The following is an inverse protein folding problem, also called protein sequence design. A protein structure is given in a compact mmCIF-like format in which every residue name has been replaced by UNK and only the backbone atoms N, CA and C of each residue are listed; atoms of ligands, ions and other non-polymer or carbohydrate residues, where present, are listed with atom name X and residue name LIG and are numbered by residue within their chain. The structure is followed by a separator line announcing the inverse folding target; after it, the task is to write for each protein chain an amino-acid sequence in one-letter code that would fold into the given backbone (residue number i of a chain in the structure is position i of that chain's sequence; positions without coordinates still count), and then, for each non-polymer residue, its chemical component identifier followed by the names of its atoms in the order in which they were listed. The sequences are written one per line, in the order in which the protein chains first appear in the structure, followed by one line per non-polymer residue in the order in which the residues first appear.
data_IF_579326506271
#
_entry.id   IF_579326506271
#
_cell.length_a   1.000
_cell.length_b   1.000
_cell.length_c   1.000
_cell.angle_alpha   90.00
_cell.angle_beta   90.00
_cell.angle_gamma   90.00
#
_symmetry.space_group_name_H-M   'P 1'
#
loop_
_entity.id
_entity.type
_entity.pdbx_description
1 polymer ?
#
# COMPACT_ATOMS: atom_id res chain seq x y z
N UNK A 1 -1.66 -23.64 -9.17
CA UNK A 1 -0.91 -21.81 -9.55
C UNK A 1 -0.83 -21.06 -8.54
N UNK A 2 -0.27 -19.91 -8.45
CA UNK A 2 -0.12 -19.41 -6.96
C UNK A 2 -0.95 -17.77 -7.49
N UNK A 3 -1.67 -17.31 -6.37
CA UNK A 3 -2.43 -15.98 -6.62
C UNK A 3 -1.95 -15.13 -5.41
N UNK A 4 -1.18 -14.09 -5.64
CA UNK A 4 -1.49 -13.21 -4.41
C UNK A 4 -2.62 -11.97 -4.46
N UNK A 5 -2.97 -11.48 -3.29
CA UNK A 5 -4.26 -11.30 -2.93
C UNK A 5 -4.02 -9.91 -2.19
N UNK A 6 -3.25 -9.17 -2.36
CA UNK A 6 -3.07 -7.76 -1.70
C UNK A 6 -4.40 -7.22 -0.89
N UNK A 7 -4.26 -6.87 0.38
CA UNK A 7 -4.71 -5.98 0.78
C UNK A 7 -4.92 -4.16 0.12
N UNK A 8 -5.18 -3.59 0.81
CA UNK A 8 -5.17 -1.60 -0.07
C UNK A 8 -3.88 -1.50 0.11
N UNK A 9 -3.09 -1.48 -1.14
CA UNK A 9 -2.04 -1.25 -1.54
C UNK A 9 -1.90 0.30 -1.67
N UNK A 10 -0.97 0.92 -0.79
CA UNK A 10 0.13 1.77 -0.73
C UNK A 10 1.29 1.73 -1.03
N UNK A 11 1.67 3.30 -0.96
CA UNK A 11 3.31 3.51 -1.42
C UNK A 11 3.50 4.11 -2.57
N UNK A 12 5.13 4.39 -2.17
CA UNK A 12 5.70 5.29 -3.56
C UNK A 12 5.39 5.17 -4.88
N UNK A 13 4.91 5.93 -6.37
CA UNK A 13 5.21 5.66 -7.58
C UNK A 13 6.06 5.17 -7.87
N UNK A 14 6.86 4.46 -8.77
CA UNK A 14 8.43 4.66 -9.32
C UNK A 14 8.69 5.40 -9.77
N UNK A 15 9.84 5.81 -10.03
CA UNK A 15 10.48 7.27 -10.36
C UNK A 15 10.04 7.57 -11.88
N UNK A 16 10.19 6.71 -12.91
CA UNK A 16 9.59 6.42 -14.07
C UNK A 16 8.43 6.82 -14.44
N UNK A 17 7.33 6.65 -13.21
CA UNK A 17 5.68 5.88 -13.86
C UNK A 17 5.29 7.70 -13.73
N UNK A 18 4.42 7.81 -14.64
CA UNK A 18 3.72 9.07 -15.11
C UNK A 18 3.17 9.21 -13.66
N UNK A 19 3.34 10.64 -13.19
CA UNK A 19 2.68 10.85 -11.74
C UNK A 19 1.40 11.54 -12.19
N UNK A 20 0.46 10.92 -11.48
CA UNK A 20 -1.34 10.77 -11.37
C UNK A 20 -1.58 13.14 -11.60
N UNK A 21 -2.08 13.25 -12.52
CA UNK A 21 -2.14 14.70 -12.45
C UNK A 21 -3.70 14.67 -11.98
N UNK A 22 -4.16 13.97 -11.53
CA UNK A 22 -5.79 13.87 -11.30
C UNK A 22 -5.86 12.91 -9.83
N UNK A 23 -6.73 13.69 -8.58
CA UNK A 23 -7.23 12.75 -7.68
C UNK A 23 -7.43 10.80 -8.36
N UNK A 24 -8.13 10.90 -9.01
CA UNK A 24 -8.66 9.67 -9.54
C UNK A 24 -7.41 8.77 -10.39
N UNK A 25 -6.17 9.20 -10.65
CA UNK A 25 -5.02 8.41 -10.69
C UNK A 25 -4.33 7.96 -9.65
N UNK A 26 -4.83 8.31 -8.73
CA UNK A 26 -3.90 8.40 -7.52
C UNK A 26 -4.02 6.96 -6.82
N UNK A 27 -4.91 6.45 -7.35
CA UNK A 27 -5.84 4.43 -7.55
C UNK A 27 -6.03 4.58 -5.92
N UNK A 28 -5.53 3.31 -4.56
CA UNK A 28 -5.59 3.37 -3.69
C UNK A 28 -4.59 4.12 -2.41
N UNK A 29 -3.51 5.23 -3.26
CA UNK A 29 -2.69 6.16 -2.85
C UNK A 29 -3.81 7.62 -2.77
N UNK A 30 -4.77 7.61 -3.26
CA UNK A 30 -5.39 8.72 -3.09
C UNK A 30 -6.27 8.31 -1.67
N UNK A 31 -6.04 7.43 -0.78
CA UNK A 31 -6.29 7.61 0.64
C UNK A 31 -5.33 8.36 1.61
N UNK A 32 -4.08 7.95 1.08
CA UNK A 32 -2.96 8.86 2.10
C UNK A 32 -3.16 10.28 1.74
N UNK A 33 -3.77 10.37 0.08
CA UNK A 33 -3.76 12.09 -0.14
C UNK A 33 -4.66 13.00 0.45
N UNK A 34 -5.28 12.22 1.16
CA UNK A 34 -6.20 12.99 2.11
C UNK A 34 -5.53 13.51 3.39
N UNK A 35 -4.39 12.96 3.68
CA UNK A 35 -3.84 13.03 5.01
C UNK A 35 -2.90 14.53 4.65
N UNK A 36 -2.76 14.86 3.09
CA UNK A 36 -1.67 16.13 3.21
C UNK A 36 -2.21 17.45 3.81
N UNK A 37 -2.20 17.64 4.66
CA UNK A 37 -2.95 19.11 4.70
C UNK A 37 -3.19 19.94 3.89
N UNK A 38 -4.53 20.21 3.31
CA UNK A 38 -4.62 21.59 2.33
C UNK A 38 -4.82 22.84 2.95
N UNK A 39 -3.45 22.99 3.62
CA UNK A 39 -2.95 24.44 4.33
C UNK A 39 -4.54 24.61 5.53
N UNK A 40 -4.78 23.73 5.88
CA UNK A 40 -6.02 24.50 6.76
C UNK A 40 -5.76 23.53 8.01
N UNK A 41 -5.69 24.42 9.26
CA UNK A 41 -5.70 24.25 10.41
C UNK A 41 -5.90 22.79 11.07
N UNK A 42 -7.04 22.14 10.47
CA UNK A 42 -7.53 20.71 11.33
C UNK A 42 -7.79 19.54 9.97
N UNK A 43 -6.60 18.37 9.92
CA UNK A 43 -7.24 17.05 9.14
C UNK A 43 -8.54 16.86 9.17
N UNK A 44 -9.40 16.72 8.03
CA UNK A 44 -10.25 16.14 8.21
C UNK A 44 -10.36 14.68 7.93
N UNK A 45 -10.22 14.02 8.63
CA UNK A 45 -9.65 12.26 8.66
C UNK A 45 -11.13 11.98 8.18
N UNK A 46 -10.42 11.28 6.59
CA UNK A 46 -11.92 10.27 6.10
C UNK A 46 -12.85 9.54 7.21
N UNK A 47 -14.13 9.47 6.75
CA UNK A 47 -14.79 8.46 7.52
C UNK A 47 -15.06 6.87 7.57
N UNK A 48 -14.06 7.07 6.28
CA UNK A 48 -13.54 4.93 5.95
C UNK A 48 -12.64 4.63 7.21
N UNK A 49 -12.23 3.92 7.82
CA UNK A 49 -11.41 3.56 8.42
C UNK A 49 -10.56 2.56 7.69
N UNK A 50 -8.78 3.06 7.48
CA UNK A 50 -8.15 2.64 7.02
C UNK A 50 -7.75 1.11 7.15
N UNK A 51 -8.62 0.54 6.90
CA UNK A 51 -8.21 -1.20 7.23
C UNK A 51 -7.22 -1.65 6.04
N UNK A 52 -6.70 -2.66 6.92
CA UNK A 52 -5.49 -3.66 5.87
C UNK A 52 -4.81 -2.88 4.99
N UNK A 53 -3.93 -2.45 5.68
CA UNK A 53 -2.44 -1.79 4.09
C UNK A 53 -1.58 -2.81 3.68
N UNK A 54 -0.93 -2.69 2.92
CA UNK A 54 0.29 -3.18 2.02
C UNK A 54 1.30 -2.42 1.79
N UNK A 55 2.24 -1.83 2.14
CA UNK A 55 3.09 -1.38 1.39
C UNK A 55 3.71 -2.31 -0.83
N UNK A 56 3.33 -1.03 -1.51
CA UNK A 56 3.52 -2.03 -3.09
C UNK A 56 4.97 -2.13 -3.12
N UNK A 57 5.68 -2.42 -2.68
CA UNK A 57 7.18 -3.29 -2.89
C UNK A 57 6.92 -4.92 -1.66
N UNK A 58 6.27 -4.64 -1.03
CA UNK A 58 5.81 -5.74 -0.03
C UNK A 58 4.96 -6.81 -0.86
N UNK A 59 4.04 -5.78 -1.63
CA UNK A 59 3.23 -7.02 -2.80
C UNK A 59 3.82 -7.38 -3.77
N UNK A 60 4.96 -6.65 -4.33
CA UNK A 60 6.05 -6.66 -5.52
C UNK A 60 7.24 -7.80 -4.87
N UNK A 61 7.54 -7.83 -3.53
CA UNK A 61 8.41 -8.81 -3.18
C UNK A 61 7.39 -10.30 -3.32
N UNK A 62 6.47 -10.32 -2.61
CA UNK A 62 5.16 -11.18 -2.85
C UNK A 62 5.15 -12.28 -3.94
N UNK A 63 4.74 -11.16 -4.96
CA UNK A 63 4.82 -11.69 -6.58
C UNK A 63 6.11 -12.64 -6.50
N UNK A 64 7.69 -11.78 -6.65
CA UNK A 64 9.20 -12.43 -6.60
C UNK A 64 8.74 -14.01 -6.09
N UNK A 65 8.15 -13.79 -4.73
CA UNK A 65 8.14 -14.95 -3.86
C UNK A 65 7.28 -16.53 -4.10
N UNK A 66 6.31 -15.92 -5.08
CA UNK A 66 4.85 -16.62 -5.16
C UNK A 66 5.48 -17.22 -6.78
N UNK A 67 6.29 -16.56 -7.70
CA UNK A 67 7.02 -17.19 -8.83
C UNK A 67 7.99 -18.21 -8.30
N UNK A 68 8.95 -17.88 -7.57
CA UNK A 68 10.20 -18.64 -7.10
C UNK A 68 9.73 -20.10 -6.21
N UNK A 69 8.25 -19.96 -5.66
CA UNK A 69 8.09 -20.82 -4.56
C UNK A 69 8.25 -22.32 -5.47
N UNK A 70 8.36 -23.33 -4.71
CA UNK A 70 7.86 -24.56 -6.03
C UNK A 70 6.45 -24.63 -5.97
N UNK A 71 6.20 -25.81 -7.14
CA UNK A 71 4.98 -25.75 -7.38
C UNK A 71 4.41 -26.43 -5.71
N UNK A 72 3.33 -26.34 -5.42
CA UNK A 72 2.30 -27.02 -4.57
C UNK A 72 1.96 -28.48 -5.32
N UNK A 73 2.34 -29.58 -4.07
CA UNK A 73 1.51 -30.84 -4.54
C UNK A 73 0.45 -31.30 -4.99
N UNK A 74 0.42 -32.27 -6.00
CA UNK A 74 -1.33 -32.61 -6.00
C UNK A 74 -1.88 -31.83 -6.75
N UNK A 75 -0.86 -30.61 -7.32
CA UNK A 75 -1.87 -29.49 -8.74
C UNK A 75 -2.36 -28.68 -7.96
N UNK A 76 -2.85 -28.44 -6.38
CA UNK A 76 -3.27 -27.42 -5.92
C UNK A 76 -3.28 -25.69 -6.50
N UNK A 77 -3.99 -25.41 -5.71
CA UNK A 77 -3.81 -23.48 -5.99
C UNK A 77 -3.19 -22.92 -4.74
N UNK A 78 -2.40 -22.43 -4.21
CA UNK A 78 -2.07 -21.17 -3.03
C UNK A 78 -2.44 -20.17 -3.31
N UNK A 79 -3.15 -19.37 -2.39
CA UNK A 79 -3.42 -17.79 -2.47
C UNK A 79 -2.41 -17.33 -1.01
N UNK A 80 -2.12 -16.15 -1.19
CA UNK A 80 -1.04 -15.27 -0.22
C UNK A 80 -1.60 -14.31 -0.15
N UNK A 81 -2.38 -14.26 1.22
CA UNK A 81 -2.92 -12.97 1.65
C UNK A 81 -1.98 -12.43 2.34
N UNK A 82 -1.71 -10.96 1.50
CA UNK A 82 -0.67 -9.83 1.93
C UNK A 82 -1.51 -8.81 2.30
N UNK A 83 -1.78 -8.79 3.87
CA UNK A 83 -2.02 -7.78 4.66
C UNK A 83 -0.89 -7.00 5.93
N UNK A 84 -0.47 -5.77 5.80
CA UNK A 84 0.50 -5.49 7.24
C UNK A 84 -0.48 -5.27 8.66
N UNK A 85 -1.48 -5.75 8.76
CA UNK A 85 -2.52 -5.56 9.41
C UNK A 85 -3.41 -4.06 9.47
N UNK A 86 -4.26 -3.74 10.71
CA UNK A 86 -4.92 -2.72 10.38
C UNK A 86 -4.12 -1.70 11.14
N UNK A 87 -4.44 -0.27 10.26
CA UNK A 87 -3.69 0.71 10.47
C UNK A 87 -4.77 1.79 10.78
N UNK A 88 -4.89 2.46 11.87
CA UNK A 88 -5.29 3.84 12.34
C UNK A 88 -5.00 5.29 11.36
N UNK A 89 -5.60 6.24 11.32
CA UNK A 89 -5.27 7.27 10.40
C UNK A 89 -4.28 8.28 11.23
N UNK A 90 -4.48 8.40 12.44
CA UNK A 90 -3.06 8.30 13.32
C UNK A 90 -2.20 7.58 13.60
N UNK A 91 -1.97 6.18 13.13
CA UNK A 91 -0.64 5.81 13.04
C UNK A 91 0.06 6.49 11.09
N UNK A 92 -1.34 6.23 10.71
CA UNK A 92 -0.75 6.70 9.47
C UNK A 92 0.16 7.86 9.24
N UNK A 93 -0.16 9.20 10.10
CA UNK A 93 0.46 10.29 10.33
C UNK A 93 1.39 10.36 10.84
N UNK A 94 1.51 9.55 12.16
CA UNK A 94 2.68 8.67 12.55
C UNK A 94 3.93 8.35 11.94
N UNK A 95 3.74 7.68 11.06
CA UNK A 95 4.43 7.06 10.30
C UNK A 95 5.04 7.97 9.49
N UNK A 96 4.23 8.80 8.41
CA UNK A 96 4.77 10.00 7.59
C UNK A 96 5.53 11.13 8.59
N UNK A 97 5.75 11.05 9.54
CA UNK A 97 6.46 12.58 10.73
C UNK A 97 7.54 11.47 10.97
N UNK A 98 7.91 10.28 10.61
CA UNK A 98 9.41 9.75 10.99
C UNK A 98 10.65 10.54 9.56
N UNK A 99 11.25 10.99 10.44
CA UNK A 99 12.32 11.90 9.04
C UNK A 99 13.46 10.82 8.95
N UNK A 100 14.44 10.63 7.83
CA UNK A 100 15.34 9.94 7.94
C UNK A 100 15.70 8.57 7.39
N UNK A 101 14.28 8.07 6.27
CA UNK A 101 14.89 6.70 5.71
C UNK A 101 14.87 6.40 4.12
N UNK A 102 14.05 7.54 3.74
CA UNK A 102 13.38 7.51 2.41
C UNK A 102 13.57 8.46 1.47
N UNK A 103 14.28 9.16 1.76
CA UNK A 103 15.38 9.94 0.66
C UNK A 103 16.96 9.60 0.54
N UNK A 104 17.14 8.33 0.26
CA UNK A 104 18.46 8.19 -0.68
C UNK A 104 18.27 6.75 -1.67
#
# INVERSE_FOLDING_TARGET
SSTVLPSTVCGWFLEDYLLPKTIPELNTNKFLYGLIPPTTEFPSFPDYPLRDIVHNLDVARAHVCALIAPAPPNGERRRFIISRGLMSWVEAIEFHQEPETIFK
#
